data_IF_611263780052
#
_entry.id   IF_611263780052
#
_cell.length_a   1.000
_cell.length_b   1.000
_cell.length_c   1.000
_cell.angle_alpha   90.00
_cell.angle_beta   90.00
_cell.angle_gamma   90.00
#
_symmetry.space_group_name_H-M   'P 1'
#
loop_
_entity.id
_entity.type
_entity.pdbx_description
1 polymer ?
#
# COMPACT_ATOMS: atom_id res chain seq x y z
N UNK A 1 16.11 10.60 -31.33
CA UNK A 1 17.53 10.36 -30.23
C UNK A 1 16.94 8.93 -29.65
N UNK A 2 17.86 8.16 -28.96
CA UNK A 2 18.06 7.49 -27.84
C UNK A 2 17.92 8.11 -26.31
N UNK A 3 17.28 7.33 -25.68
CA UNK A 3 17.05 7.92 -24.37
C UNK A 3 18.58 7.09 -23.19
N UNK A 4 19.31 7.26 -22.78
CA UNK A 4 20.29 6.73 -22.01
C UNK A 4 19.82 5.83 -21.20
N UNK A 5 19.34 6.67 -20.29
CA UNK A 5 18.44 6.22 -18.86
C UNK A 5 17.94 4.71 -19.25
N UNK A 6 17.06 4.84 -20.41
CA UNK A 6 16.18 3.80 -20.95
C UNK A 6 16.74 3.09 -21.63
N UNK A 7 17.72 2.75 -21.65
CA UNK A 7 18.74 1.59 -23.15
C UNK A 7 19.37 1.04 -21.62
N UNK A 8 19.79 1.92 -20.33
CA UNK A 8 20.62 1.15 -19.44
C UNK A 8 20.11 0.37 -18.82
N UNK A 9 18.75 0.82 -18.24
CA UNK A 9 18.16 -0.29 -17.76
C UNK A 9 16.85 -1.01 -18.71
N UNK A 10 16.75 -1.01 -19.37
CA UNK A 10 16.26 -1.98 -20.31
C UNK A 10 17.24 -2.88 -20.85
N UNK A 11 18.20 -2.61 -20.89
CA UNK A 11 19.85 -3.72 -21.40
C UNK A 11 19.82 -4.46 -20.06
N UNK A 12 19.58 -3.51 -18.71
CA UNK A 12 20.28 -4.70 -17.94
C UNK A 12 19.51 -5.30 -17.64
N UNK A 13 17.89 -5.51 -17.63
CA UNK A 13 16.61 -6.25 -17.31
C UNK A 13 16.44 -7.41 -18.35
N UNK A 14 17.06 -7.31 -20.07
CA UNK A 14 17.01 -8.11 -20.62
C UNK A 14 18.08 -9.50 -20.45
N UNK A 15 19.24 -8.66 -20.29
CA UNK A 15 20.59 -9.59 -20.11
C UNK A 15 20.22 -10.32 -18.49
N UNK A 16 19.84 -10.07 -17.46
CA UNK A 16 19.17 -10.35 -16.27
C UNK A 16 18.53 -11.72 -16.66
N UNK A 17 17.28 -11.44 -17.16
CA UNK A 17 16.14 -12.24 -17.54
C UNK A 17 16.74 -13.42 -18.57
N UNK A 18 17.39 -13.17 -19.64
CA UNK A 18 18.40 -13.67 -20.79
C UNK A 18 19.50 -14.98 -19.92
N UNK A 19 19.56 -14.61 -18.79
CA UNK A 19 20.70 -15.17 -18.02
C UNK A 19 19.90 -16.40 -17.45
N UNK A 20 18.84 -15.79 -16.76
CA UNK A 20 18.20 -17.03 -15.76
C UNK A 20 17.49 -17.73 -17.03
N UNK A 21 16.72 -17.58 -17.84
CA UNK A 21 16.55 -18.47 -19.39
C UNK A 21 17.35 -19.25 -19.62
N UNK A 22 18.66 -19.19 -19.85
CA UNK A 22 19.80 -20.39 -19.99
C UNK A 22 20.05 -20.94 -18.55
N UNK A 23 20.19 -20.11 -17.32
CA UNK A 23 20.33 -20.74 -16.13
C UNK A 23 19.32 -22.02 -15.94
N UNK A 24 18.50 -21.56 -16.28
CA UNK A 24 17.43 -22.92 -15.99
C UNK A 24 16.59 -24.01 -16.90
N UNK A 25 17.50 -23.63 -18.10
CA UNK A 25 17.41 -24.42 -19.25
C UNK A 25 16.30 -24.47 -19.81
N UNK A 26 15.36 -22.80 -19.57
CA UNK A 26 13.93 -23.16 -19.99
C UNK A 26 13.79 -23.65 -21.44
N UNK A 27 12.90 -24.30 -21.67
CA UNK A 27 12.73 -24.96 -23.15
C UNK A 27 11.86 -24.17 -23.73
N UNK A 28 11.52 -24.82 -24.72
CA UNK A 28 10.52 -23.90 -26.06
C UNK A 28 9.26 -23.48 -25.37
N UNK A 29 8.88 -24.78 -25.15
CA UNK A 29 7.39 -24.89 -24.53
C UNK A 29 7.10 -24.29 -23.33
N UNK A 30 8.05 -23.95 -22.70
CA UNK A 30 7.92 -23.25 -21.65
C UNK A 30 7.93 -21.59 -21.18
N UNK A 31 9.11 -21.72 -22.69
CA UNK A 31 8.92 -20.21 -23.51
C UNK A 31 7.52 -19.28 -23.83
N UNK A 32 6.75 -20.46 -24.30
CA UNK A 32 5.75 -20.01 -24.96
C UNK A 32 4.81 -20.68 -24.06
N UNK A 33 4.57 -20.70 -22.93
CA UNK A 33 3.31 -21.17 -21.88
C UNK A 33 3.95 -19.74 -21.08
N UNK A 34 4.81 -19.14 -21.22
CA UNK A 34 5.74 -18.41 -19.79
C UNK A 34 4.72 -16.88 -21.12
N UNK A 35 4.81 -16.62 -22.44
CA UNK A 35 4.52 -15.63 -23.34
C UNK A 35 2.98 -15.50 -23.41
N UNK A 36 2.15 -17.05 -23.59
CA UNK A 36 0.62 -16.99 -22.84
C UNK A 36 -0.04 -16.36 -21.68
N UNK A 37 1.07 -16.79 -20.85
CA UNK A 37 0.81 -16.26 -19.23
C UNK A 37 0.47 -14.53 -19.92
N UNK A 38 1.61 -13.99 -20.37
CA UNK A 38 1.35 -12.49 -20.11
C UNK A 38 0.29 -12.11 -20.70
N UNK A 39 -0.04 -12.82 -22.31
CA UNK A 39 -1.49 -12.31 -22.48
C UNK A 39 -2.40 -12.51 -21.96
N UNK A 40 -2.72 -13.71 -21.35
CA UNK A 40 -3.87 -13.60 -19.93
C UNK A 40 -3.98 -12.53 -18.71
N UNK A 41 -2.85 -12.07 -18.29
CA UNK A 41 -2.82 -11.09 -17.23
C UNK A 41 -2.85 -9.99 -18.35
N UNK A 42 -2.42 -9.55 -19.30
CA UNK A 42 -3.27 -8.85 -20.39
C UNK A 42 -4.68 -8.59 -20.54
N UNK A 43 -5.00 -9.87 -21.21
CA UNK A 43 -6.39 -10.02 -21.11
C UNK A 43 -7.71 -9.67 -20.05
N UNK A 44 -6.95 -10.04 -18.47
CA UNK A 44 -7.15 -9.78 -17.02
C UNK A 44 -7.50 -8.35 -16.64
N UNK A 45 -6.57 -7.83 -17.49
CA UNK A 45 -6.39 -6.24 -16.99
C UNK A 45 -4.88 -6.16 -15.83
N UNK A 46 -4.48 -7.40 -15.68
CA UNK A 46 -3.82 -7.60 -14.33
C UNK A 46 -2.19 -6.64 -14.12
N UNK A 47 -2.15 -6.39 -15.17
CA UNK A 47 -0.72 -5.92 -15.35
C UNK A 47 -0.15 -4.80 -14.28
N UNK A 48 -0.70 -3.99 -13.87
CA UNK A 48 -0.46 -3.30 -12.50
C UNK A 48 -0.31 -4.00 -11.23
N UNK A 49 -1.36 -5.27 -11.23
CA UNK A 49 -1.65 -6.00 -10.24
C UNK A 49 -0.49 -6.72 -10.12
N UNK A 50 0.07 -7.50 -11.50
CA UNK A 50 1.49 -8.30 -11.41
C UNK A 50 2.48 -7.45 -11.41
N UNK A 51 2.86 -6.19 -11.62
CA UNK A 51 3.94 -5.48 -10.96
C UNK A 51 3.78 -5.17 -9.69
N UNK A 52 3.09 -4.62 -9.30
CA UNK A 52 2.71 -4.43 -7.47
C UNK A 52 2.76 -5.74 -6.54
N UNK A 53 2.84 -6.68 -7.06
CA UNK A 53 2.60 -8.03 -6.11
C UNK A 53 4.39 -8.00 -6.22
N UNK A 54 5.29 -8.28 -7.41
CA UNK A 54 6.27 -9.20 -7.69
C UNK A 54 7.44 -7.58 -7.65
N UNK A 55 7.14 -6.57 -7.72
CA UNK A 55 8.28 -5.44 -7.93
C UNK A 55 8.33 -4.27 -6.86
N UNK A 56 6.99 -3.57 -6.67
CA UNK A 56 7.04 -2.72 -6.24
C UNK A 56 7.80 -2.19 -4.85
N UNK A 57 7.52 -3.55 -3.95
CA UNK A 57 8.04 -3.50 -2.36
C UNK A 57 9.59 -3.57 -3.03
N UNK A 58 10.58 -3.84 -3.84
CA UNK A 58 11.45 -3.06 -4.24
C UNK A 58 12.06 -1.82 -4.22
N UNK A 59 10.58 -1.24 -5.24
CA UNK A 59 10.88 0.04 -5.37
C UNK A 59 10.82 0.78 -4.29
N UNK A 60 10.15 0.65 -3.29
CA UNK A 60 9.90 1.14 -1.99
C UNK A 60 10.73 1.32 -1.28
N UNK A 61 11.54 0.15 -1.19
CA UNK A 61 12.85 -0.27 -0.57
C UNK A 61 14.03 0.82 -0.92
N UNK A 62 14.80 0.84 -2.01
CA UNK A 62 15.28 2.09 -2.84
C UNK A 62 14.71 3.36 -2.65
N UNK A 63 13.35 3.74 -2.06
CA UNK A 63 13.23 4.79 -2.06
C UNK A 63 13.03 5.06 -0.40
N UNK A 64 12.94 4.01 0.59
CA UNK A 64 13.15 3.91 1.71
C UNK A 64 14.66 3.99 2.43
N UNK A 65 15.87 3.45 1.12
CA UNK A 65 17.40 4.16 1.58
C UNK A 65 17.53 5.31 1.29
N UNK A 66 16.96 6.16 0.59
CA UNK A 66 16.94 7.45 0.01
C UNK A 66 16.24 8.69 1.01
N UNK A 67 15.64 7.90 1.91
CA UNK A 67 14.86 9.31 2.49
C UNK A 67 15.03 8.90 4.27
N UNK A 68 15.28 10.32 4.60
CA UNK A 68 15.43 10.62 6.10
C UNK A 68 14.28 10.45 6.84
N UNK A 69 12.51 10.98 5.95
CA UNK A 69 11.67 10.53 6.59
C UNK A 69 11.21 9.23 7.11
N UNK A 70 9.99 9.86 7.47
CA UNK A 70 9.10 7.91 8.03
C UNK A 70 8.94 7.15 7.11
N UNK A 71 9.23 5.76 7.31
CA UNK A 71 9.29 4.51 5.89
C UNK A 71 7.96 4.46 5.10
N UNK A 72 8.70 4.74 3.87
CA UNK A 72 7.24 4.41 2.98
C UNK A 72 6.93 2.79 2.78
N UNK A 73 5.70 2.91 2.04
CA UNK A 73 5.12 1.88 2.03
C UNK A 73 4.10 1.76 0.48
N UNK A 74 4.03 0.53 -0.28
CA UNK A 74 3.45 -0.02 -1.61
C UNK A 74 1.90 1.38 -1.13
N UNK A 75 1.53 2.17 -2.71
CA UNK A 75 0.70 2.55 -2.22
C UNK A 75 -1.03 1.29 -2.33
N UNK A 76 -0.40 0.70 -3.24
CA UNK A 76 -2.14 -0.60 -3.77
C UNK A 76 -2.29 0.05 -4.44
N UNK A 77 -3.47 -0.88 -5.02
CA UNK A 77 -4.42 0.03 -6.31
C UNK A 77 -5.55 0.78 -5.84
N UNK A 78 -5.27 0.78 -4.61
CA UNK A 78 -6.88 1.23 -3.98
C UNK A 78 -6.69 2.55 -3.64
N UNK A 79 -5.85 3.54 -4.00
CA UNK A 79 -6.32 5.11 -3.44
C UNK A 79 -6.99 5.62 -4.21
N UNK A 80 -7.82 6.59 -3.88
CA UNK A 80 -8.76 7.90 -4.45
C UNK A 80 -8.41 8.81 -3.89
N UNK A 81 -8.48 9.73 -4.74
CA UNK A 81 -7.64 11.22 -4.35
C UNK A 81 -8.82 12.41 -4.18
N UNK A 82 -9.98 11.59 -4.41
CA UNK A 82 -11.46 12.44 -3.97
C UNK A 82 -12.05 12.32 -2.72
N UNK A 83 -11.61 11.45 -1.63
CA UNK A 83 -11.78 11.31 -0.46
C UNK A 83 -12.01 12.32 -0.06
N UNK A 84 -13.43 12.51 0.77
CA UNK A 84 -14.01 14.00 1.55
C UNK A 84 -12.52 14.40 2.93
N UNK A 85 -12.90 15.55 3.00
CA UNK A 85 -12.42 16.17 4.48
C UNK A 85 -13.48 15.40 5.59
N UNK A 86 -12.93 14.93 6.64
CA UNK A 86 -13.80 14.59 7.70
C UNK A 86 -13.20 15.50 9.19
N UNK A 87 -14.32 15.34 9.98
CA UNK A 87 -14.32 15.87 11.33
C UNK A 87 -14.05 14.61 12.22
N UNK A 88 -12.42 14.01 12.44
CA UNK A 88 -12.96 13.36 13.58
C UNK A 88 -13.01 11.55 13.44
N UNK A 89 -13.91 11.37 13.03
CA UNK A 89 -14.33 9.81 12.54
C UNK A 89 -14.90 9.95 10.74
N UNK A 90 -13.94 8.26 10.22
CA UNK A 90 -14.07 8.29 9.13
C UNK A 90 -15.60 7.88 8.67
N UNK A 91 -16.35 7.65 7.57
CA UNK A 91 -17.67 7.26 7.52
C UNK A 91 -17.57 5.99 7.39
N UNK A 92 -18.76 4.72 8.14
CA UNK A 92 -18.19 3.46 7.91
C UNK A 92 -19.91 3.14 7.89
N UNK A 93 -20.04 1.65 7.06
CA UNK A 93 -21.47 1.68 7.80
C UNK A 93 -22.15 1.49 9.25
N UNK A 94 -23.34 1.53 9.33
CA UNK A 94 -23.68 1.14 10.60
C UNK A 94 -23.45 -0.62 11.01
N UNK A 95 -24.14 -1.20 9.82
CA UNK A 95 -24.08 -2.41 9.91
C UNK A 95 -22.90 -3.85 10.24
N UNK A 96 -21.58 -3.12 10.53
CA UNK A 96 -20.51 -3.57 10.37
C UNK A 96 -20.41 -4.00 11.59
N UNK A 97 -19.41 -5.09 11.69
CA UNK A 97 -18.99 -5.53 13.23
C UNK A 97 -17.98 -4.73 13.48
N UNK A 98 -18.22 -3.47 13.62
CA UNK A 98 -17.37 -2.57 14.22
C UNK A 98 -16.25 -2.84 15.25
N UNK A 99 -14.66 -3.02 15.12
CA UNK A 99 -14.04 -3.20 16.56
C UNK A 99 -13.26 -1.68 15.93
N UNK A 100 -13.29 -0.79 17.12
CA UNK A 100 -13.25 0.58 17.28
C UNK A 100 -11.52 0.69 17.13
N UNK A 101 -10.87 1.71 15.78
CA UNK A 101 -9.85 1.73 15.56
C UNK A 101 -9.56 3.83 15.75
N UNK A 102 -8.69 3.90 16.82
CA UNK A 102 -8.42 5.21 16.95
C UNK A 102 -6.81 5.43 16.29
N UNK A 103 -6.64 6.31 14.91
CA UNK A 103 -5.53 6.77 14.75
C UNK A 103 -5.21 8.15 14.81
N UNK A 104 -4.22 8.71 15.38
CA UNK A 104 -3.60 9.08 15.90
C UNK A 104 -1.98 10.01 15.73
N UNK A 105 -1.65 11.05 15.76
CA UNK A 105 -0.12 11.15 15.88
C UNK A 105 0.02 12.57 15.76
N UNK A 106 1.48 12.97 15.22
CA UNK A 106 1.95 14.40 14.20
C UNK A 106 2.79 13.94 13.21
N UNK A 107 2.51 15.32 12.52
CA UNK A 107 3.28 15.29 11.40
C UNK A 107 4.58 16.24 11.64
N UNK A 108 5.93 16.02 11.61
CA UNK A 108 7.21 16.96 10.97
C UNK A 108 8.14 17.00 10.15
N UNK A 109 8.68 17.71 10.18
CA UNK A 109 9.71 17.81 9.29
C UNK A 109 11.08 16.86 9.50
N UNK A 110 12.23 16.70 8.66
CA UNK A 110 12.95 15.98 8.55
C UNK A 110 14.36 16.29 9.90
N UNK A 111 13.80 17.63 10.03
CA UNK A 111 14.75 18.73 11.18
C UNK A 111 13.92 18.66 12.23
N UNK A 112 12.72 18.14 12.50
CA UNK A 112 12.15 18.00 13.73
C UNK A 112 11.17 18.98 14.15
N UNK A 113 10.88 20.21 12.99
CA UNK A 113 9.61 21.28 13.32
C UNK A 113 8.45 20.58 12.65
N UNK A 114 7.37 21.01 13.26
CA UNK A 114 6.30 21.05 13.67
C UNK A 114 5.54 21.10 12.37
N UNK A 115 5.13 20.35 11.13
CA UNK A 115 4.09 20.98 9.86
C UNK A 115 2.80 21.04 10.40
N UNK A 116 2.22 22.14 9.95
CA UNK A 116 0.68 22.25 10.02
C UNK A 116 0.35 22.50 9.24
N UNK A 117 -1.12 22.27 8.99
CA UNK A 117 -1.73 21.84 8.01
C UNK A 117 -1.73 21.29 6.84
N UNK A 118 -0.90 20.26 7.19
CA UNK A 118 -0.44 18.76 6.61
C UNK A 118 -1.85 17.63 6.28
N UNK A 119 -2.37 17.62 5.11
CA UNK A 119 -3.09 16.58 4.64
C UNK A 119 -2.55 14.97 4.57
N UNK A 120 -3.45 14.71 5.55
CA UNK A 120 -3.15 12.78 5.47
C UNK A 120 -4.59 12.43 4.90
N UNK A 121 -4.45 12.08 3.97
CA UNK A 121 -5.14 10.85 2.72
C UNK A 121 -5.18 9.83 3.89
N UNK A 122 -6.80 9.24 4.02
CA UNK A 122 -6.57 7.98 4.68
C UNK A 122 -7.74 7.01 4.47
N UNK A 123 -7.05 5.72 4.48
CA UNK A 123 -7.80 4.85 3.60
C UNK A 123 -7.83 3.58 4.16
N UNK A 124 -8.45 2.28 3.96
CA UNK A 124 -8.61 1.16 4.58
C UNK A 124 -9.50 0.08 4.09
N UNK A 125 -9.24 -1.08 4.46
CA UNK A 125 -10.71 -2.27 3.94
C UNK A 125 -11.55 -2.08 4.88
N UNK A 126 -13.00 -2.55 4.87
CA UNK A 126 -14.36 -2.79 5.60
C UNK A 126 -13.61 -3.94 6.00
N UNK A 127 -14.61 -4.22 7.43
CA UNK A 127 -14.24 -5.68 8.23
C UNK A 127 -14.63 -7.17 7.10
N UNK A 128 -14.69 -6.81 5.71
CA UNK A 128 -15.12 -8.21 4.82
C UNK A 128 -13.65 -7.72 3.80
N UNK A 129 -12.87 -6.97 3.76
CA UNK A 129 -11.71 -6.92 2.99
C UNK A 129 -12.17 -6.44 1.50
N UNK A 130 -13.05 -5.38 1.60
CA UNK A 130 -13.19 -4.70 0.49
C UNK A 130 -13.42 -2.85 0.71
N UNK A 131 -13.02 -2.33 -0.58
CA UNK A 131 -12.42 -1.11 -0.66
C UNK A 131 -13.74 -0.32 -1.07
N UNK A 132 -13.89 0.46 -1.02
CA UNK A 132 -15.39 1.49 -1.42
C UNK A 132 -14.06 2.31 -2.22
N UNK A 133 -15.47 2.43 -3.89
CA UNK A 133 -15.18 2.87 -4.84
C UNK A 133 -14.28 2.30 -6.17
N UNK A 134 -14.56 1.21 -6.20
CA UNK A 134 -14.08 0.09 -7.23
C UNK A 134 -14.97 -0.87 -7.66
N UNK A 135 -15.83 -1.07 -6.95
CA UNK A 135 -16.99 -2.04 -7.96
C UNK A 135 -16.75 -3.14 -8.00
N UNK A 136 -17.19 -4.36 -9.10
CA UNK A 136 -16.91 -5.73 -8.77
C UNK A 136 -16.97 -6.17 -7.75
N UNK A 137 -16.04 -7.23 -7.12
CA UNK A 137 -15.61 -8.11 -6.04
C UNK A 137 -15.70 -6.87 -4.66
N UNK A 138 -15.77 -5.62 -4.98
CA UNK A 138 -15.39 -4.33 -3.81
C UNK A 138 -17.30 -4.06 -3.63
N UNK A 139 -17.86 -4.37 -4.96
CA UNK A 139 -19.63 -3.76 -4.42
C UNK A 139 -19.38 -2.16 -5.14
N UNK A 140 -20.47 -1.66 -5.03
CA UNK A 140 -20.80 -0.42 -5.28
C UNK A 140 -20.91 0.17 -4.24
N UNK A 141 -20.05 -0.07 -3.08
CA UNK A 141 -19.82 1.23 -1.75
C UNK A 141 -19.14 2.33 -2.29
N UNK A 142 -19.95 3.34 -2.14
CA UNK A 142 -19.68 5.20 -1.98
C UNK A 142 -18.09 5.57 -1.89
N UNK A 143 -17.92 6.36 -2.54
CA UNK A 143 -15.79 6.66 -2.28
C UNK A 143 -15.50 7.63 -0.92
N UNK A 144 -16.50 7.62 -0.25
CA UNK A 144 -16.96 8.45 1.19
C UNK A 144 -16.94 8.00 2.25
N UNK A 145 -16.62 6.72 1.77
CA UNK A 145 -16.71 5.27 3.02
C UNK A 145 -15.66 4.52 3.26
N UNK A 146 -15.00 4.36 4.83
CA UNK A 146 -13.61 3.75 4.90
C UNK A 146 -12.58 4.60 4.22
N UNK A 147 -12.53 6.18 3.96
CA UNK A 147 -11.52 6.70 3.46
C UNK A 147 -11.83 8.23 3.89
N UNK A 148 -11.27 9.21 4.14
CA UNK A 148 -11.11 10.59 4.51
C UNK A 148 -9.69 11.34 4.92
N UNK A 149 -9.79 12.54 4.17
CA UNK A 149 -8.60 13.40 5.05
C UNK A 149 -8.89 13.98 5.73
N UNK A 150 -7.71 13.90 7.05
CA UNK A 150 -7.69 15.45 8.24
C UNK A 150 -6.55 16.01 7.61
N UNK A 151 -6.99 17.05 8.38
CA UNK A 151 -5.55 18.23 8.36
C UNK A 151 -4.91 18.41 9.42
N UNK A 152 -3.14 18.31 10.00
CA UNK A 152 -2.83 18.58 11.29
C UNK A 152 -3.27 20.00 11.87
N UNK A 153 -3.51 20.05 13.15
CA UNK A 153 -3.38 21.12 13.56
C UNK A 153 -2.13 22.35 13.98
N UNK A 154 -2.11 23.26 14.50
CA UNK A 154 -1.17 24.39 14.71
C UNK A 154 0.23 24.11 15.58
N UNK A 155 -0.10 22.38 16.21
CA UNK A 155 0.90 21.61 16.73
C UNK A 155 0.99 20.29 15.92
N UNK A 156 0.90 20.20 15.14
CA UNK A 156 1.63 19.17 13.72
C UNK A 156 0.10 17.70 13.95
N UNK A 157 -0.83 18.19 14.97
CA UNK A 157 -1.31 16.66 15.33
C UNK A 157 -2.27 16.51 14.72
N UNK A 158 -2.76 15.09 14.68
CA UNK A 158 -4.24 14.94 13.67
C UNK A 158 -4.63 13.49 14.86
N UNK A 159 -5.79 13.30 14.61
CA UNK A 159 -6.49 12.04 15.19
C UNK A 159 -7.93 11.46 13.78
N UNK A 160 -8.46 10.71 14.02
CA UNK A 160 -9.07 10.13 13.69
C UNK A 160 -9.86 8.94 14.12
N UNK A 161 -11.02 8.25 14.14
CA UNK A 161 -12.06 7.13 14.74
C UNK A 161 -11.73 6.77 13.28
N UNK A 162 -11.82 5.44 13.16
CA UNK A 162 -12.57 4.41 12.31
C UNK A 162 -12.90 3.05 12.99
N UNK A 163 -13.02 1.93 11.94
CA UNK A 163 -12.87 0.63 12.12
C UNK A 163 -11.34 -0.44 12.01
N UNK A 164 -11.11 -1.27 12.49
CA UNK A 164 -10.57 -2.24 12.11
C UNK A 164 -10.56 -2.63 10.89
N UNK A 165 -9.38 -2.77 9.88
CA UNK A 165 -9.21 -3.41 8.71
C UNK A 165 -9.33 -5.00 9.07
N UNK A 166 -9.85 -5.37 7.63
CA UNK A 166 -9.48 -6.65 7.77
C UNK A 166 -8.15 -7.50 6.68
N UNK A 167 -7.60 -8.65 7.00
CA UNK A 167 -6.73 -8.69 5.97
C UNK A 167 -7.48 -8.99 4.89
N UNK A 168 -6.95 -9.17 3.73
CA UNK A 168 -7.81 -9.18 2.13
C UNK A 168 -7.02 -9.95 1.22
N UNK A 169 -7.77 -10.50 0.42
CA UNK A 169 -7.09 -11.19 -0.71
C UNK A 169 -7.10 -10.52 -1.93
N UNK A 170 -5.83 -9.98 -2.64
CA UNK A 170 -5.45 -9.68 -3.92
C UNK A 170 -6.20 -10.40 -5.19
N UNK A 171 -6.88 -10.17 -6.15
CA UNK A 171 -7.81 -10.55 -6.80
C UNK A 171 -7.18 -12.32 -7.41
N UNK A 172 -7.93 -12.97 -7.12
CA UNK A 172 -7.21 -14.68 -6.45
C UNK A 172 -8.06 -15.53 -7.89
N UNK A 173 -8.50 -15.08 -8.54
CA UNK A 173 -8.94 -15.52 -9.58
C UNK A 173 -8.48 -15.61 -10.90
N UNK A 174 -7.85 -14.56 -10.95
CA UNK A 174 -6.93 -13.96 -12.56
C UNK A 174 -5.41 -15.12 -12.17
N UNK A 175 -4.85 -14.77 -13.35
CA UNK A 175 -3.26 -15.24 -13.81
C UNK A 175 -2.45 -15.11 -12.33
N UNK A 176 -2.33 -13.59 -12.33
CA UNK A 176 -1.55 -13.16 -10.81
C UNK A 176 -1.53 -13.85 -9.81
N UNK A 177 -2.78 -14.17 -9.20
CA UNK A 177 -3.21 -15.36 -8.06
C UNK A 177 -2.59 -16.56 -8.36
N UNK A 178 -2.77 -17.41 -9.81
CA UNK A 178 -2.57 -18.34 -9.79
C UNK A 178 -0.55 -18.69 -10.06
N UNK A 179 -0.46 -17.90 -10.31
CA UNK A 179 1.10 -17.49 -10.37
C UNK A 179 1.76 -17.78 -8.74
N UNK A 180 1.38 -16.94 -7.90
CA UNK A 180 1.66 -17.05 -6.58
C UNK A 180 1.09 -18.50 -6.23
N UNK A 181 -0.09 -18.86 -6.59
CA UNK A 181 0.38 -20.38 -6.05
C UNK A 181 1.00 -21.57 -6.26
N UNK A 182 1.23 -21.32 -7.89
CA UNK A 182 2.14 -22.31 -8.51
C UNK A 182 3.94 -21.97 -7.97
N UNK A 183 3.83 -20.68 -7.27
CA UNK A 183 4.84 -20.52 -6.65
C UNK A 183 5.22 -20.87 -5.25
N UNK A 184 3.72 -21.84 -4.59
CA UNK A 184 3.98 -21.91 -3.47
C UNK A 184 3.59 -20.97 -2.14
N UNK A 185 2.78 -19.69 -2.77
CA UNK A 185 2.21 -18.58 -2.36
C UNK A 185 1.19 -19.10 -1.86
N UNK A 186 0.54 -17.24 -1.38
CA UNK A 186 -0.98 -17.20 -1.60
C UNK A 186 -0.96 -15.99 -2.00
N UNK A 187 -2.52 -15.68 -1.80
CA UNK A 187 -2.88 -14.33 -2.61
C UNK A 187 -3.07 -12.84 -1.16
N UNK A 188 -3.17 -13.44 0.20
CA UNK A 188 -3.80 -12.99 1.16
C UNK A 188 -2.64 -11.60 1.34
N UNK A 189 -2.93 -10.56 2.09
CA UNK A 189 -1.97 -9.22 2.13
C UNK A 189 -2.56 -9.34 3.92
N UNK A 190 -1.93 -9.19 5.35
CA UNK A 190 -2.56 -8.63 6.12
C UNK A 190 -3.46 -7.49 6.45
N UNK A 191 -4.02 -7.85 7.72
CA UNK A 191 -4.39 -6.02 7.76
C UNK A 191 -3.95 -4.74 7.90
N UNK A 192 -4.08 -4.09 7.03
CA UNK A 192 -3.40 -2.55 7.58
C UNK A 192 -4.30 -1.27 6.73
N UNK A 193 -3.86 -0.18 7.45
CA UNK A 193 -4.33 1.13 7.08
C UNK A 193 -3.18 1.84 6.00
N UNK A 194 -3.75 2.46 4.92
CA UNK A 194 -2.96 3.32 4.16
C UNK A 194 -3.08 4.61 4.85
N UNK A 195 -1.79 5.37 4.70
CA UNK A 195 -1.48 6.70 4.51
C UNK A 195 -1.24 7.76 3.67
N UNK A 196 -1.29 8.76 3.09
CA UNK A 196 -0.88 8.99 2.23
C UNK A 196 -0.68 10.92 3.00
N UNK A 197 0.86 11.54 2.97
CA UNK A 197 1.00 12.42 3.96
C UNK A 197 1.49 13.44 2.89
N UNK A 198 0.62 14.44 2.82
CA UNK A 198 1.01 15.66 2.26
C UNK A 198 0.88 17.39 2.89
N UNK A 199 2.08 17.95 2.01
CA UNK A 199 2.20 19.54 2.36
C UNK A 199 2.93 20.17 1.32
N UNK A 200 2.28 21.14 0.47
CA UNK A 200 3.21 21.93 -0.55
C UNK A 200 4.32 22.54 0.08
N UNK A 201 5.71 22.30 -0.43
CA UNK A 201 6.91 21.99 -1.02
C UNK A 201 7.58 21.08 0.13
N UNK A 202 6.96 20.11 0.60
CA UNK A 202 7.40 18.68 0.96
C UNK A 202 7.38 17.50 0.01
N UNK A 203 8.21 16.41 -0.43
CA UNK A 203 7.45 15.22 -0.42
C UNK A 203 6.63 14.85 -0.08
N UNK A 204 5.27 13.95 -1.12
CA UNK A 204 4.85 12.98 -0.51
C UNK A 204 4.72 11.72 0.42
N UNK A 205 4.87 11.55 1.35
CA UNK A 205 4.91 9.95 1.78
C UNK A 205 3.59 8.77 1.82
N UNK A 206 3.99 8.40 0.86
CA UNK A 206 2.87 7.04 0.66
C UNK A 206 3.58 6.21 2.02
N UNK A 207 2.46 5.32 2.61
CA UNK A 207 3.15 4.84 4.02
C UNK A 207 1.57 3.87 4.04
N UNK A 208 1.92 2.42 5.10
CA UNK A 208 1.20 1.93 5.47
C UNK A 208 1.52 1.00 6.66
N UNK A 209 0.22 0.96 8.01
CA UNK A 209 0.82 0.37 8.80
C UNK A 209 -0.16 -1.30 9.03
N UNK A 210 0.62 -1.94 9.62
CA UNK A 210 0.04 -3.16 9.80
C UNK A 210 -0.27 -3.71 11.65
N UNK A 211 -1.07 -4.42 12.08
CA UNK A 211 -0.74 -4.99 13.18
C UNK A 211 0.00 -6.03 13.96
N UNK A 212 0.48 -6.08 14.93
CA UNK A 212 1.31 -6.83 15.57
C UNK A 212 0.64 -8.24 15.80
N UNK A 213 1.18 -9.35 15.45
CA UNK A 213 0.44 -10.56 15.71
C UNK A 213 -0.47 -10.58 14.97
N UNK A 214 -1.25 -10.10 13.63
CA UNK A 214 -2.09 -10.00 12.77
C UNK A 214 -1.52 -10.88 11.78
N UNK A 215 -2.70 -11.90 11.04
CA UNK A 215 -2.63 -13.10 10.03
C UNK A 215 -1.54 -12.33 9.10
N UNK A 216 -0.87 -13.14 8.55
CA UNK A 216 -0.25 -13.10 7.38
C UNK A 216 0.85 -11.99 7.40
N UNK A 217 1.30 -11.04 8.74
CA UNK A 217 2.26 -10.51 8.89
C UNK A 217 3.60 -11.05 8.34
N UNK A 218 3.48 -12.26 8.22
CA UNK A 218 5.21 -12.71 8.53
C UNK A 218 5.35 -13.13 6.49
N UNK A 219 3.80 -13.11 6.22
CA UNK A 219 3.83 -13.40 4.11
C UNK A 219 3.40 -13.12 3.94
N UNK A 220 3.03 -11.63 3.93
CA UNK A 220 2.50 -10.96 3.34
C UNK A 220 3.25 -11.09 1.41
N UNK A 221 1.96 -11.53 0.40
CA UNK A 221 2.27 -11.79 -0.87
C UNK A 221 2.81 -10.94 -1.57
N UNK A 222 2.63 -9.77 -1.30
CA UNK A 222 3.46 -8.44 -1.54
C UNK A 222 4.92 -8.15 -1.27
N UNK A 223 4.85 -8.66 -0.01
CA UNK A 223 6.32 -8.28 0.27
C UNK A 223 6.39 -7.24 0.75
N UNK A 224 5.43 -6.66 1.45
CA UNK A 224 5.48 -5.14 1.92
C UNK A 224 5.84 -4.92 3.02
N UNK A 225 5.20 -5.59 3.66
CA UNK A 225 5.52 -5.45 5.74
C UNK A 225 6.98 -5.36 5.98
N UNK A 226 7.13 -4.12 6.78
CA UNK A 226 8.42 -3.69 7.33
C UNK A 226 8.20 -3.92 8.79
N UNK A 227 9.37 -4.00 9.36
CA UNK A 227 9.41 -4.28 11.32
C UNK A 227 8.44 -2.88 11.59
N UNK A 228 9.32 -1.52 10.93
CA UNK A 228 9.27 -0.29 11.40
C UNK A 228 7.84 -0.30 10.98
N UNK A 229 6.62 -0.93 10.69
CA UNK A 229 5.15 -0.45 9.99
C UNK A 229 4.63 -1.68 10.83
N UNK A 230 4.58 -2.02 11.61
CA UNK A 230 4.13 -3.61 12.16
C UNK A 230 3.77 -2.18 13.87
N UNK A 231 2.65 -1.91 14.08
CA UNK A 231 2.18 -1.09 15.07
C UNK A 231 2.06 -2.06 16.65
N UNK A 232 2.46 -2.38 17.89
CA UNK A 232 1.97 -2.65 18.82
C UNK A 232 0.36 -2.88 19.05
N UNK A 233 -0.02 -4.07 19.65
CA UNK A 233 -1.05 -3.60 20.36
C UNK A 233 -1.09 -2.58 21.39
N UNK A 234 -1.78 -1.35 20.99
CA UNK A 234 -2.25 -0.11 22.46
C UNK A 234 -3.53 -0.48 22.06
N UNK A 235 -4.34 -0.02 23.32
CA UNK A 235 -5.69 0.69 23.97
C UNK A 235 -5.79 1.95 24.53
N UNK A 236 -6.52 2.72 23.74
CA UNK A 236 -6.85 4.00 23.92
C UNK A 236 -8.48 4.23 24.10
N UNK A 237 -9.25 4.90 25.56
CA UNK A 237 -10.41 5.18 25.39
C UNK A 237 -11.04 4.13 25.20
N UNK A 238 -10.67 2.90 25.43
CA UNK A 238 -11.81 1.57 25.16
C UNK A 238 -11.62 1.27 23.68
N UNK A 239 -11.03 1.91 22.69
CA UNK A 239 -10.66 1.53 21.61
C UNK A 239 -9.35 0.93 21.04
N UNK A 240 -8.81 0.44 19.94
CA UNK A 240 -7.44 -0.51 19.45
C UNK A 240 -6.79 1.09 19.25
N UNK A 241 -5.64 1.29 19.36
CA UNK A 241 -5.15 2.69 18.99
C UNK A 241 -3.49 2.36 18.05
N UNK A 242 -3.47 3.47 17.40
CA UNK A 242 -2.58 3.74 16.26
C UNK A 242 -2.13 4.71 15.84
N UNK A 243 -0.68 5.11 17.53
CA UNK A 243 -0.07 6.72 17.24
C UNK A 243 1.25 6.43 16.40
N UNK A 244 1.39 7.35 15.20
CA UNK A 244 1.73 7.05 14.64
C UNK A 244 2.17 9.01 13.66
N UNK A 245 3.46 9.05 14.28
CA UNK A 245 4.19 10.43 14.06
C UNK A 245 5.14 10.48 12.86
N UNK A 246 4.63 11.09 11.56
CA UNK A 246 5.41 10.83 10.49
C UNK A 246 6.34 12.11 10.38
N UNK A 247 6.85 11.96 9.63
CA UNK A 247 8.16 12.34 9.23
C UNK A 247 8.38 12.68 7.63
N UNK A 248 7.85 13.62 7.10
CA UNK A 248 8.00 13.93 5.76
C UNK A 248 9.41 15.33 5.69
N UNK A 249 9.69 14.93 4.22
CA UNK A 249 10.96 15.60 4.01
C UNK A 249 10.86 16.81 2.56
N UNK A 250 11.37 18.00 2.80
CA UNK A 250 11.10 19.28 1.69
C UNK A 250 11.17 18.22 0.54
N UNK A 251 10.10 18.99 -0.38
CA UNK A 251 10.78 18.60 -2.02
C UNK A 251 12.01 19.23 -2.00
N UNK A 252 12.99 18.68 -3.11
CA UNK A 252 14.55 19.08 -4.16
C UNK A 252 13.57 19.98 -4.83
N UNK A 253 13.73 21.14 -4.76
CA UNK A 253 13.44 21.52 -6.62
C UNK A 253 14.60 21.29 -7.34
#
# INVERSE_FOLDING_TARGET
>A
MTNPRVHEIATAMLDAVRKVLVQQEVTEAEYRAGVMYMMQVAEAKEMGLLCDVFLNSTIVEIKAAATRGSAPAIQGPYFKEEAPFVDGKLKTYDSDDHKPLLLHGSVKDETGRVVTDAIIDIWHSTPDGRYSGFGGYHGDMPVDYYRGKVRTDAQGRWRVQTTLPAPYQIPNKGPTGALLTLMGSHTWRPAHVHFKVRKDGFEALTTQYYFEGGEWVDSDCCNGVKPELVMPAAMEQGMQAMALDFVIEKSHA
#
